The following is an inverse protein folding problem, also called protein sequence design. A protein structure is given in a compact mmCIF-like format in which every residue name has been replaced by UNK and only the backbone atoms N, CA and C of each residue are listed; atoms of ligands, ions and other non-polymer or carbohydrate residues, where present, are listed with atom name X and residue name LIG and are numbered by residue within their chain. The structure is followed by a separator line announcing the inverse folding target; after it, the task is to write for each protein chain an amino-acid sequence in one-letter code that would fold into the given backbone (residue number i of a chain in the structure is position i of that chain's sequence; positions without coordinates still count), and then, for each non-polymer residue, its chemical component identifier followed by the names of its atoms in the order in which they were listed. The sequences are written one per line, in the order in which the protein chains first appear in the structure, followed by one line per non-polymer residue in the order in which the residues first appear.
data_IF_992166355406
#
_entry.id   IF_992166355406
#
_cell.length_a   1.000
_cell.length_b   1.000
_cell.length_c   1.000
_cell.angle_alpha   90.00
_cell.angle_beta   90.00
_cell.angle_gamma   90.00
#
_symmetry.space_group_name_H-M   'P 1'
#
loop_
_entity.id
_entity.type
_entity.pdbx_description
1 polymer ?
#
# COMPACT_ATOMS: atom_id res chain seq x y z
N UNK A 1 13.95 27.84 0.02
CA UNK A 1 13.04 27.72 0.67
C UNK A 1 12.04 27.07 -0.89
N UNK A 2 12.36 25.88 -0.97
CA UNK A 2 11.36 24.81 -1.89
C UNK A 2 9.96 24.64 -1.57
N UNK A 3 9.49 24.75 -2.64
CA UNK A 3 7.89 24.56 -2.40
C UNK A 3 7.75 22.80 -2.00
N UNK A 4 7.31 22.54 -1.17
CA UNK A 4 6.57 21.08 -0.91
C UNK A 4 5.41 20.92 -1.97
N UNK A 5 5.74 20.60 -2.68
CA UNK A 5 4.52 20.25 -3.46
C UNK A 5 3.12 19.48 -2.67
N UNK A 6 2.80 19.86 -2.14
CA UNK A 6 1.37 19.46 -1.63
C UNK A 6 0.87 18.48 -2.39
N UNK A 7 0.98 17.43 -2.20
CA UNK A 7 0.71 16.08 -2.64
C UNK A 7 -1.02 16.37 -2.18
N UNK A 8 -2.13 17.00 -3.42
CA UNK A 8 -3.57 16.98 -2.56
C UNK A 8 -3.72 14.97 -2.57
N UNK A 9 -4.68 14.75 -1.71
CA UNK A 9 -5.01 13.57 -2.04
C UNK A 9 -6.36 13.63 -3.17
N UNK A 10 -6.17 12.92 -4.15
CA UNK A 10 -6.95 12.71 -5.22
C UNK A 10 -7.88 11.90 -4.52
N UNK A 11 -9.56 11.59 -4.16
CA UNK A 11 -9.84 10.60 -3.79
C UNK A 11 -9.78 9.92 -5.16
N UNK A 12 -10.18 8.78 -5.26
CA UNK A 12 -10.50 7.36 -6.63
C UNK A 12 -11.28 7.24 -6.46
N UNK A 13 -11.89 8.29 -8.14
CA UNK A 13 -13.59 7.93 -8.35
C UNK A 13 -13.96 6.71 -8.75
N UNK A 14 -14.45 5.76 -8.23
CA UNK A 14 -15.07 5.08 -8.49
C UNK A 14 -14.52 3.31 -9.05
N UNK A 15 -14.17 2.52 -8.39
CA UNK A 15 -15.20 1.35 -8.89
C UNK A 15 -14.11 0.48 -9.71
N UNK A 16 -13.29 1.08 -10.73
CA UNK A 16 -13.20 0.40 -11.93
C UNK A 16 -12.18 -0.97 -11.48
N UNK A 17 -12.38 -2.00 -12.77
CA UNK A 17 -11.69 -2.93 -12.59
C UNK A 17 -10.63 -3.04 -13.09
N UNK A 18 -9.38 -3.32 -12.14
CA UNK A 18 -7.83 -2.77 -12.59
C UNK A 18 -7.21 -3.47 -13.67
N UNK A 19 -7.11 -3.02 -14.69
CA UNK A 19 -6.61 -3.94 -15.75
C UNK A 19 -5.17 -3.88 -15.80
N UNK A 20 -4.52 -5.23 -16.28
CA UNK A 20 -3.04 -5.21 -15.92
C UNK A 20 -2.10 -4.37 -17.00
N UNK A 21 -2.69 -4.03 -17.96
CA UNK A 21 -2.13 -3.23 -18.87
C UNK A 21 -2.45 -1.63 -18.05
N UNK A 22 -3.44 -1.03 -17.40
CA UNK A 22 -2.88 0.03 -16.87
C UNK A 22 -1.92 0.78 -16.42
N UNK A 23 -1.60 1.70 -17.17
CA UNK A 23 -0.27 2.63 -16.98
C UNK A 23 -0.40 3.31 -15.20
N UNK A 24 0.11 3.02 -14.52
CA UNK A 24 0.61 3.34 -12.90
C UNK A 24 1.06 5.26 -13.08
N UNK A 25 0.30 5.92 -12.22
CA UNK A 25 0.69 7.46 -12.46
C UNK A 25 1.13 8.18 -11.35
N UNK A 26 0.96 7.27 -9.73
CA UNK A 26 1.18 7.42 -8.61
C UNK A 26 1.64 5.69 -7.83
N UNK A 27 2.85 5.68 -6.85
CA UNK A 27 3.00 4.64 -5.99
C UNK A 27 3.00 5.74 -4.63
N UNK A 28 1.94 5.00 -3.62
CA UNK A 28 2.49 5.56 -2.38
C UNK A 28 2.28 4.62 -1.54
N UNK A 29 3.14 4.68 -0.32
CA UNK A 29 3.45 3.91 0.54
C UNK A 29 3.01 4.54 2.00
N UNK A 30 1.95 3.84 2.52
CA UNK A 30 1.49 4.24 4.17
C UNK A 30 2.28 3.28 5.20
N UNK A 31 1.57 4.01 6.45
CA UNK A 31 1.66 3.27 7.58
C UNK A 31 0.78 3.84 8.57
N UNK A 32 0.19 2.63 8.52
CA UNK A 32 -1.37 2.51 10.29
C UNK A 32 -0.66 2.71 11.31
N UNK A 33 -1.15 3.09 12.42
CA UNK A 33 -0.75 2.90 13.61
C UNK A 33 -1.48 1.41 13.97
N UNK A 34 -0.07 0.98 15.06
CA UNK A 34 -0.61 -0.34 15.38
C UNK A 34 -2.19 0.05 16.33
N UNK A 35 -3.00 -1.12 15.73
CA UNK A 35 -4.17 -0.95 16.57
C UNK A 35 -4.08 -2.33 17.96
N UNK A 36 -3.91 -1.83 19.23
CA UNK A 36 -4.10 -2.50 19.84
C UNK A 36 -2.41 -3.33 20.63
N UNK A 37 -2.26 -4.16 21.56
CA UNK A 37 -1.50 -5.05 21.76
C UNK A 37 -1.43 -6.34 22.04
N UNK A 38 -0.31 -7.37 21.70
CA UNK A 38 0.00 -8.78 21.31
C UNK A 38 0.50 -9.20 22.61
N UNK A 39 -0.33 -10.20 23.32
CA UNK A 39 0.10 -10.80 24.19
C UNK A 39 1.79 -11.73 24.21
N UNK A 40 2.76 -11.59 25.25
CA UNK A 40 3.74 -12.07 25.07
C UNK A 40 3.93 -13.03 26.19
N UNK A 41 4.92 -13.89 26.04
CA UNK A 41 5.16 -15.23 26.71
C UNK A 41 5.83 -14.84 28.26
N UNK A 42 6.00 -13.18 28.56
CA UNK A 42 5.95 -13.10 29.77
C UNK A 42 4.51 -12.20 30.74
N UNK A 43 4.36 -13.05 31.80
CA UNK A 43 3.33 -12.78 32.32
C UNK A 43 2.87 -11.45 32.53
N UNK A 44 2.13 -10.73 31.78
CA UNK A 44 1.63 -9.52 31.98
C UNK A 44 2.37 -8.36 31.43
N UNK A 45 3.00 -9.04 30.27
CA UNK A 45 3.74 -7.69 29.50
C UNK A 45 2.78 -8.28 28.02
N UNK A 46 1.95 -6.89 27.46
CA UNK A 46 1.58 -6.41 26.13
C UNK A 46 2.88 -6.02 25.70
N UNK A 47 3.11 -6.85 24.35
CA UNK A 47 3.77 -5.74 23.34
C UNK A 47 2.95 -4.68 22.11
N UNK A 48 3.33 -3.80 22.12
CA UNK A 48 2.45 -3.05 21.08
C UNK A 48 2.72 -3.91 19.68
N UNK A 49 1.30 -4.04 19.24
CA UNK A 49 1.49 -4.81 17.41
C UNK A 49 2.30 -4.05 16.64
N UNK A 50 2.82 -4.63 15.47
CA UNK A 50 3.45 -4.13 14.87
C UNK A 50 2.86 -2.99 14.00
N UNK A 51 3.54 -1.79 13.77
CA UNK A 51 2.89 -0.76 12.30
C UNK A 51 2.88 -2.11 11.37
N UNK A 52 1.16 -1.60 10.86
CA UNK A 52 1.05 -2.15 9.33
C UNK A 52 1.42 -1.24 8.05
N UNK A 53 1.87 -1.59 7.46
CA UNK A 53 2.59 -0.97 6.02
C UNK A 53 1.36 -1.36 4.69
N UNK A 54 0.80 -0.44 4.04
CA UNK A 54 0.08 -0.79 2.61
C UNK A 54 1.01 0.27 1.56
N UNK A 55 0.54 -0.14 0.68
CA UNK A 55 1.07 0.59 -0.85
C UNK A 55 -0.13 0.29 -1.62
N UNK A 56 -0.42 2.45 -1.83
CA UNK A 56 -1.46 2.21 -3.26
C UNK A 56 -0.65 2.68 -3.99
N UNK A 57 -1.08 2.10 -5.02
CA UNK A 57 -0.93 2.24 -6.90
C UNK A 57 -2.17 2.77 -7.39
N UNK A 58 -1.92 4.43 -8.20
CA UNK A 58 -2.76 4.93 -8.28
C UNK A 58 -2.75 4.63 -9.84
N UNK A 59 -4.05 4.25 -10.33
CA UNK A 59 -3.93 3.95 -12.33
C UNK A 59 -4.37 5.34 -12.85
N UNK A 60 -3.55 5.15 -14.54
CA UNK A 60 -4.09 6.11 -15.10
C UNK A 60 -5.58 6.32 -15.61
N UNK A 61 -6.27 5.29 -15.24
CA UNK A 61 -7.62 5.18 -15.10
C UNK A 61 -8.69 5.74 -14.36
N UNK A 62 -8.00 5.70 -13.31
CA UNK A 62 -8.40 6.28 -12.41
C UNK A 62 -8.98 5.51 -10.98
N UNK A 63 -8.47 4.10 -11.25
CA UNK A 63 -8.17 2.98 -10.21
C UNK A 63 -7.38 3.11 -9.23
N UNK A 64 -7.36 2.10 -8.00
CA UNK A 64 -6.14 1.62 -7.37
C UNK A 64 -6.28 0.68 -7.00
N UNK A 65 -5.10 0.08 -6.49
CA UNK A 65 -4.36 -1.38 -6.28
C UNK A 65 -3.47 -0.90 -4.82
N UNK A 66 -3.85 -2.10 -3.86
CA UNK A 66 -3.55 -1.73 -2.63
C UNK A 66 -2.66 -3.18 -2.87
N UNK A 67 -1.44 -2.91 -2.19
CA UNK A 67 -0.63 -4.17 -1.85
C UNK A 67 -0.07 -3.88 -0.13
N UNK A 68 -0.89 -5.14 0.62
CA UNK A 68 -0.18 -5.25 1.77
C UNK A 68 0.21 -6.78 2.39
N UNK A 69 1.66 -6.09 3.37
CA UNK A 69 2.07 -7.61 3.75
C UNK A 69 1.06 -7.81 4.96
N UNK A 70 0.60 -9.27 5.02
CA UNK A 70 -0.02 -9.96 6.28
C UNK A 70 1.05 -10.76 6.42
N UNK A 71 1.47 -10.14 7.84
CA UNK A 71 2.05 -11.11 8.93
C UNK A 71 1.67 -12.61 8.91
N UNK A 72 2.14 -13.68 7.98
CA UNK A 72 2.01 -14.97 8.02
C UNK A 72 1.28 -15.34 7.27
N UNK A 73 0.54 -14.60 6.33
CA UNK A 73 0.09 -14.75 4.84
C UNK A 73 0.39 -14.52 3.71
N UNK A 74 1.67 -13.95 3.84
CA UNK A 74 2.39 -13.03 2.34
C UNK A 74 2.05 -11.48 2.24
N UNK A 75 2.27 -11.79 0.81
CA UNK A 75 2.10 -10.07 0.57
C UNK A 75 0.32 -10.44 -0.47
N UNK A 76 -0.60 -9.68 0.39
CA UNK A 76 -1.54 -9.86 -0.30
C UNK A 76 -2.46 -8.52 -1.24
N UNK A 77 -2.51 -9.04 -2.34
CA UNK A 77 -2.93 -8.16 -3.30
C UNK A 77 -4.75 -7.81 -3.79
N UNK A 78 -4.86 -6.66 -3.34
CA UNK A 78 -6.64 -6.21 -3.13
C UNK A 78 -6.64 -4.90 -4.03
N UNK A 79 -7.75 -5.07 -5.26
CA UNK A 79 -8.01 -4.28 -5.71
C UNK A 79 -9.04 -3.67 -5.15
N UNK A 80 -9.31 -1.88 -5.26
CA UNK A 80 -9.94 -0.97 -4.85
C UNK A 80 -11.45 -1.71 -3.49
N UNK A 81 -11.01 -2.05 -2.37
CA UNK A 81 -11.00 -1.84 -1.30
C UNK A 81 -12.54 -0.71 -0.89
N UNK A 82 -13.32 -0.95 -0.93
CA UNK A 82 -14.54 0.29 -0.79
C UNK A 82 -14.26 1.22 1.14
N UNK A 83 -13.08 0.82 1.72
CA UNK A 83 -12.56 1.33 2.67
C UNK A 83 -11.40 2.44 2.43
N UNK A 84 -10.54 2.10 1.66
CA UNK A 84 -9.42 2.53 1.13
C UNK A 84 -9.63 3.95 1.65
N UNK A 85 -10.26 4.90 0.89
CA UNK A 85 -10.46 6.36 1.57
C UNK A 85 -10.36 6.18 3.03
N UNK A 86 -11.03 5.34 3.64
CA UNK A 86 -10.95 5.58 5.63
C UNK A 86 -9.26 5.32 5.57
N UNK A 87 -9.08 3.77 5.25
CA UNK A 87 -7.51 3.56 4.96
C UNK A 87 -6.43 4.75 5.15
N UNK A 88 -6.40 5.36 4.24
CA UNK A 88 -5.89 6.64 4.30
C UNK A 88 -5.51 7.17 4.99
N UNK A 89 -7.26 8.03 5.36
CA UNK A 89 -7.40 9.18 6.04
C UNK A 89 -6.96 8.86 7.90
N UNK A 90 -6.75 7.00 8.00
CA UNK A 90 -6.01 6.87 9.31
C UNK A 90 -5.14 6.60 9.47
N UNK A 91 -3.83 6.98 7.80
CA UNK A 91 -2.68 6.27 7.81
C UNK A 91 -1.75 7.65 7.79
N UNK A 92 -0.53 7.52 8.15
CA UNK A 92 0.15 7.90 7.12
C UNK A 92 1.38 7.88 5.91
N UNK A 93 1.27 9.04 5.49
CA UNK A 93 1.99 8.52 4.01
C UNK A 93 3.92 8.76 4.30
N UNK A 94 3.76 7.78 4.24
CA UNK A 94 5.72 7.47 4.71
C UNK A 94 6.15 7.77 3.02
N UNK A 95 5.87 7.60 2.26
CA UNK A 95 7.06 7.77 0.36
C UNK A 95 6.13 7.91 -0.19
N UNK A 96 5.83 8.81 -1.52
CA UNK A 96 5.09 8.65 -2.50
C UNK A 96 6.06 9.14 -3.46
N UNK A 97 5.88 8.12 -4.78
CA UNK A 97 6.62 8.53 -6.11
C UNK A 97 5.97 8.96 -7.11
N UNK A 98 6.08 9.54 -8.17
CA UNK A 98 4.95 10.08 -9.29
C UNK A 98 5.75 8.99 -10.64
N UNK A 99 5.26 7.91 -10.85
CA UNK A 99 5.29 7.12 -12.20
C UNK A 99 4.84 7.67 -13.19
N UNK A 100 4.09 8.87 -13.67
CA UNK A 100 3.58 9.03 -15.17
C UNK A 100 4.97 8.62 -15.63
N UNK A 101 6.25 9.27 -16.09
CA UNK A 101 7.18 9.37 -16.77
C UNK A 101 7.81 8.08 -17.19
N UNK A 102 7.86 6.90 -16.05
CA UNK A 102 8.43 6.21 -16.28
C UNK A 102 7.50 5.09 -17.05
N UNK A 103 6.22 4.72 -17.19
CA UNK A 103 5.30 4.12 -18.10
C UNK A 103 5.34 2.58 -17.32
N UNK A 104 5.24 2.60 -16.21
CA UNK A 104 5.07 1.51 -15.48
C UNK A 104 3.25 1.31 -15.62
N UNK A 105 3.63 0.14 -15.54
CA UNK A 105 2.17 -1.00 -15.61
C UNK A 105 1.94 -1.71 -14.48
N UNK A 106 0.64 -1.67 -14.14
CA UNK A 106 -0.24 -2.48 -13.00
C UNK A 106 0.37 -4.26 -12.85
N UNK A 107 1.17 -4.98 -14.25
CA UNK A 107 1.42 -6.16 -14.68
C UNK A 107 3.12 -6.28 -13.65
N UNK A 108 3.78 -4.79 -13.37
CA UNK A 108 4.81 -4.64 -13.55
C UNK A 108 5.50 -4.33 -11.94
N UNK A 109 4.25 -4.02 -11.27
CA UNK A 109 4.34 -3.53 -10.02
C UNK A 109 3.58 -5.39 -9.30
N UNK A 110 2.82 -5.83 -9.64
CA UNK A 110 2.58 -7.01 -9.25
C UNK A 110 3.56 -7.84 -9.70
N UNK A 111 4.37 -8.21 -10.73
CA UNK A 111 5.36 -9.13 -10.72
C UNK A 111 6.44 -8.41 -9.86
N UNK A 112 6.85 -7.38 -9.33
CA UNK A 112 8.50 -7.08 -8.17
C UNK A 112 7.35 -7.57 -7.25
N UNK A 113 6.01 -7.36 -6.64
CA UNK A 113 5.72 -7.95 -5.29
C UNK A 113 6.14 -9.44 -5.06
N UNK A 114 5.48 -10.21 -6.22
CA UNK A 114 5.72 -11.79 -5.60
C UNK A 114 6.96 -12.45 -6.20
N UNK A 115 8.17 -11.37 -6.55
CA UNK A 115 9.32 -11.52 -6.68
C UNK A 115 10.13 -11.01 -5.39
N UNK A 116 9.50 -9.90 -4.63
CA UNK A 116 9.79 -9.76 -2.96
C UNK A 116 9.57 -10.41 -1.89
N UNK A 117 8.00 -11.05 -2.12
CA UNK A 117 7.56 -12.01 -1.45
C UNK A 117 8.74 -13.54 -1.52
N UNK A 118 8.81 -13.85 -2.48
CA UNK A 118 9.73 -15.20 -3.34
C UNK A 118 10.71 -14.86 -2.20
N UNK A 119 11.68 -13.85 -2.12
CA UNK A 119 12.62 -13.08 -1.69
C UNK A 119 12.89 -13.43 0.02
N UNK A 120 11.98 -13.32 0.55
CA UNK A 120 11.70 -13.04 2.17
C UNK A 120 10.86 -14.16 3.42
N UNK A 121 10.80 -15.54 1.92
CA UNK A 121 10.39 -16.90 2.11
C UNK A 121 11.70 -17.78 2.82
N UNK A 122 12.40 -17.19 2.39
CA UNK A 122 14.03 -18.19 2.62
C UNK A 122 14.82 -17.67 3.40
N UNK A 123 14.20 -17.37 5.34
CA UNK A 123 14.96 -16.71 6.34
C UNK A 123 14.19 -17.47 7.17
#
# INVERSE_FOLDING_TARGET
FGRRSASRPLAPDGGGAVDEADGLVRVAQYVEAPRGCVPTAAKGSLLHSPPRFFVVAETRAGGAVIAERVAGAGDQWTEDTGDLERRVALSKVMRSVDTQAAGLLVRDLRRAAAAAGARLGSR
#
